data_IF_047113985245
#
_entry.id   IF_047113985245
#
_cell.length_a   1.000
_cell.length_b   1.000
_cell.length_c   1.000
_cell.angle_alpha   90.00
_cell.angle_beta   90.00
_cell.angle_gamma   90.00
#
_symmetry.space_group_name_H-M   'P 1'
#
loop_
_entity.id
_entity.type
_entity.pdbx_description
1 polymer ?
#
# COMPACT_ATOMS: atom_id res chain seq x y z
N UNK A 1 0.99 3.76 8.15
CA UNK A 1 2.36 2.42 7.57
C UNK A 1 1.39 1.39 7.35
N UNK A 2 -0.49 0.74 7.83
CA UNK A 2 -0.67 -0.38 7.56
C UNK A 2 -1.08 -0.84 5.96
N UNK A 3 -0.79 0.78 5.27
CA UNK A 3 -0.82 0.78 3.81
C UNK A 3 0.07 0.04 2.85
N UNK A 4 1.19 0.19 3.27
CA UNK A 4 2.06 -0.24 2.91
C UNK A 4 2.14 -2.39 2.84
N UNK A 5 1.69 -2.40 4.03
CA UNK A 5 1.81 -4.25 4.16
C UNK A 5 0.21 -4.51 3.20
N UNK A 6 -0.50 -3.67 3.03
CA UNK A 6 -1.90 -4.16 2.08
C UNK A 6 -1.23 -4.09 0.60
N UNK A 7 -1.08 -2.71 0.49
CA UNK A 7 -0.75 -2.53 -1.37
C UNK A 7 0.40 -2.67 -1.45
N UNK A 8 1.51 -3.20 -0.64
CA UNK A 8 2.82 -3.02 -1.19
C UNK A 8 3.42 -1.87 -2.18
N UNK A 9 2.92 -1.32 -1.43
CA UNK A 9 3.84 0.15 -2.16
C UNK A 9 4.72 0.25 -1.54
N UNK A 10 5.60 1.44 -1.97
CA UNK A 10 7.08 1.92 -1.00
C UNK A 10 6.21 2.80 -0.43
N UNK A 11 7.25 2.84 0.50
CA UNK A 11 6.86 4.09 1.67
C UNK A 11 6.81 5.61 1.03
N UNK A 12 7.82 5.65 0.26
CA UNK A 12 7.70 7.47 -0.28
C UNK A 12 7.10 7.89 -1.07
N UNK A 13 6.56 6.14 -2.28
CA UNK A 13 4.73 6.51 -3.18
C UNK A 13 3.97 6.90 -1.82
N UNK A 14 3.50 5.90 -1.04
CA UNK A 14 2.34 6.23 0.27
C UNK A 14 2.37 7.54 0.81
N UNK A 15 3.31 8.21 1.19
CA UNK A 15 3.55 9.24 1.80
C UNK A 15 3.14 10.52 1.01
N UNK A 16 4.06 10.39 0.17
CA UNK A 16 3.59 11.38 -1.09
C UNK A 16 2.27 11.39 -1.77
N UNK A 17 1.13 10.69 -1.66
CA UNK A 17 0.05 10.58 -2.16
C UNK A 17 -0.73 11.51 -1.80
N UNK A 18 -1.41 12.38 -3.08
CA UNK A 18 -2.35 13.18 -2.77
C UNK A 18 -4.07 13.04 -3.01
N UNK A 19 -4.45 13.45 -2.78
CA UNK A 19 -6.23 13.44 -2.42
C UNK A 19 -6.36 13.50 -3.86
N UNK A 20 -5.84 13.94 -5.27
CA UNK A 20 -6.25 13.91 -6.73
C UNK A 20 -5.50 13.00 -7.08
N UNK A 21 -4.58 12.22 -6.62
CA UNK A 21 -4.23 10.45 -6.85
C UNK A 21 -5.27 9.29 -6.83
N UNK A 22 -6.22 9.81 -6.08
CA UNK A 22 -7.00 8.70 -5.85
C UNK A 22 -8.40 9.03 -6.60
N UNK A 23 -8.81 7.65 -7.38
CA UNK A 23 -10.04 7.56 -7.93
C UNK A 23 -11.12 6.94 -7.17
N UNK A 24 -11.76 7.62 -6.20
CA UNK A 24 -12.53 6.48 -5.37
C UNK A 24 -14.06 5.81 -5.98
N UNK A 25 -14.35 6.29 -7.20
CA UNK A 25 -15.51 5.93 -8.31
C UNK A 25 -14.85 4.65 -8.98
N UNK A 26 -12.89 4.82 -9.17
CA UNK A 26 -12.94 3.22 -10.34
C UNK A 26 -11.89 2.58 -9.10
N UNK A 27 -11.76 2.51 -7.73
CA UNK A 27 -10.91 2.18 -6.54
C UNK A 27 -10.35 2.29 -7.14
N UNK A 28 -8.68 3.14 -7.53
CA UNK A 28 -7.63 2.82 -7.73
C UNK A 28 -6.63 4.50 -7.23
N UNK A 29 -5.53 4.32 -7.27
CA UNK A 29 -4.75 5.37 -6.77
C UNK A 29 -3.47 4.89 -7.58
N UNK A 30 -2.75 6.24 -8.55
CA UNK A 30 -2.02 6.83 -8.84
C UNK A 30 -0.53 6.79 -8.05
N UNK A 31 0.20 5.64 -7.82
CA UNK A 31 1.49 5.72 -7.16
C UNK A 31 2.63 6.29 -7.96
N UNK A 32 3.48 7.28 -7.70
CA UNK A 32 4.77 7.90 -8.30
C UNK A 32 5.81 6.84 -7.84
N UNK A 33 6.32 6.63 -9.21
CA UNK A 33 7.62 5.97 -8.57
C UNK A 33 8.96 7.42 -8.48
N UNK A 34 10.24 6.85 -8.12
CA UNK A 34 11.57 7.95 -8.66
C UNK A 34 11.84 7.22 -9.80
N UNK A 35 11.52 6.04 -10.53
CA UNK A 35 12.16 5.88 -11.37
C UNK A 35 11.51 5.73 -12.84
N UNK A 36 10.09 5.81 -12.56
CA UNK A 36 9.28 6.04 -14.06
C UNK A 36 7.96 7.07 -13.77
N UNK A 37 8.94 7.95 -14.45
CA UNK A 37 8.21 9.28 -14.25
C UNK A 37 6.70 9.59 -14.33
N UNK A 38 5.88 8.25 -15.28
CA UNK A 38 4.41 8.60 -15.31
C UNK A 38 4.24 7.63 -14.28
N UNK A 39 4.88 6.82 -13.26
CA UNK A 39 4.11 5.63 -12.08
C UNK A 39 3.16 4.79 -12.50
N UNK A 40 2.76 4.09 -11.70
CA UNK A 40 1.51 3.11 -12.11
C UNK A 40 0.34 3.01 -11.19
N UNK A 41 -0.47 2.92 -11.82
CA UNK A 41 -1.89 2.72 -11.31
C UNK A 41 -2.26 1.53 -10.14
N UNK A 42 -2.62 1.64 -9.12
CA UNK A 42 -2.61 0.19 -8.16
C UNK A 42 -4.64 0.68 -7.75
N UNK A 43 -4.66 -0.83 -7.23
CA UNK A 43 -6.15 -1.05 -6.84
C UNK A 43 -6.14 -0.49 -5.56
N UNK A 44 -7.39 0.26 -5.06
CA UNK A 44 -8.17 0.73 -3.54
C UNK A 44 -8.82 -0.45 -3.20
N UNK A 45 -8.01 -1.18 -2.36
CA UNK A 45 -9.15 -1.96 -1.61
C UNK A 45 -10.34 -1.29 -0.49
N UNK A 46 -11.18 -2.01 0.09
CA UNK A 46 -12.16 -1.63 1.02
C UNK A 46 -11.67 -1.14 2.01
N UNK A 47 -10.36 -1.98 3.30
CA UNK A 47 -10.41 -1.17 4.04
C UNK A 47 -9.51 -0.11 3.77
N UNK A 48 -8.39 -0.07 3.50
CA UNK A 48 -7.50 0.90 2.60
C UNK A 48 -8.22 2.18 2.19
N UNK A 49 -9.30 2.21 1.48
CA UNK A 49 -10.34 3.17 1.15
C UNK A 49 -10.95 3.82 2.36
N UNK A 50 -11.30 2.72 3.09
CA UNK A 50 -11.78 3.16 4.31
C UNK A 50 -10.96 3.85 5.49
N UNK A 51 -9.62 3.45 5.20
CA UNK A 51 -8.53 4.83 5.95
C UNK A 51 -8.51 5.86 5.21
N UNK A 52 -8.55 6.05 4.33
CA UNK A 52 -8.62 7.25 3.34
C UNK A 52 -9.52 8.60 3.61
N UNK A 53 -11.05 7.71 3.42
CA UNK A 53 -12.14 8.35 3.70
C UNK A 53 -11.97 9.03 5.31
N UNK A 54 -11.57 7.90 5.97
CA UNK A 54 -11.46 8.69 7.68
C UNK A 54 -10.31 9.83 7.85
N UNK A 55 -8.94 10.01 6.87
CA UNK A 55 -8.44 10.84 6.89
C UNK A 55 -8.55 12.03 5.80
N UNK A 56 -9.59 11.83 5.44
CA UNK A 56 -10.46 12.91 4.41
C UNK A 56 -11.10 13.70 5.91
N UNK A 57 -12.43 13.35 6.37
CA UNK A 57 -13.25 13.92 6.95
C UNK A 57 -11.91 15.03 8.06
N UNK A 58 -10.88 14.91 8.13
CA UNK A 58 -10.38 16.49 9.09
C UNK A 58 -9.17 16.53 8.28
N UNK A 59 -9.03 16.50 6.99
CA UNK A 59 -7.56 16.97 6.07
C UNK A 59 -8.47 18.77 5.60
N UNK A 60 -7.33 19.22 5.94
CA UNK A 60 -7.24 20.54 5.20
C UNK A 60 -5.74 20.44 3.98
N UNK A 61 -5.59 19.16 4.16
CA UNK A 61 -3.99 18.89 3.08
C UNK A 61 -4.43 18.76 2.00
N UNK A 62 -3.52 19.21 0.68
CA UNK A 62 -3.63 18.68 -0.82
C UNK A 62 -3.20 16.43 -0.55
N UNK A 63 -2.64 16.77 0.86
CA UNK A 63 -1.39 14.86 0.68
C UNK A 63 -2.82 14.28 1.48
N UNK A 64 -2.80 12.96 1.41
CA UNK A 64 -3.42 11.67 2.41
C UNK A 64 -2.49 11.97 3.47
N UNK A 65 -1.59 11.73 3.71
CA UNK A 65 -0.70 11.50 4.45
C UNK A 65 -0.12 12.84 5.30
N UNK A 66 -0.81 14.39 5.49
CA UNK A 66 -0.19 15.35 5.40
C UNK A 66 0.83 15.37 7.12
N UNK A 67 1.25 16.16 6.77
CA UNK A 67 1.92 16.39 8.43
C UNK A 67 2.39 18.62 8.20
N UNK A 68 1.42 19.34 9.14
CA UNK A 68 1.30 20.56 9.28
C UNK A 68 3.09 21.03 9.63
N UNK A 69 4.02 20.06 10.32
CA UNK A 69 5.39 20.66 10.37
C UNK A 69 6.61 20.64 9.45
N UNK A 70 6.16 19.58 8.74
CA UNK A 70 6.76 19.48 7.33
C UNK A 70 7.03 20.35 6.23
N UNK A 71 7.92 20.68 6.10
CA UNK A 71 8.26 21.36 4.63
C UNK A 71 7.54 21.16 3.24
N UNK A 72 7.66 19.96 3.30
CA UNK A 72 6.87 19.27 2.02
C UNK A 72 4.98 19.08 2.13
N UNK A 73 4.55 19.76 3.37
CA UNK A 73 2.92 19.35 3.68
C UNK A 73 2.64 17.63 3.80
N UNK A 74 3.80 17.11 3.86
CA UNK A 74 2.95 15.42 3.93
C UNK A 74 4.39 14.97 4.93
N UNK A 75 4.24 14.01 5.64
CA UNK A 75 4.81 12.90 6.62
C UNK A 75 5.83 12.49 5.92
N UNK A 76 6.92 12.97 5.76
CA UNK A 76 8.37 12.59 5.30
C UNK A 76 8.75 10.90 5.93
N UNK A 77 9.00 11.04 7.50
CA UNK A 77 9.51 9.96 8.06
C UNK A 77 8.70 10.01 9.32
N UNK A 78 7.71 8.40 8.76
CA UNK A 78 7.38 7.83 9.74
C UNK A 78 8.04 7.44 10.65
N UNK A 79 9.46 6.97 10.88
CA UNK A 79 9.95 6.16 12.03
C UNK A 79 9.63 6.34 13.26
N UNK A 80 9.63 7.83 13.49
CA UNK A 80 9.35 8.43 15.00
C UNK A 80 8.12 7.80 15.43
N UNK A 81 6.86 8.09 14.53
CA UNK A 81 5.62 7.80 15.33
C UNK A 81 5.59 5.82 14.99
N UNK A 82 6.05 5.06 14.45
CA UNK A 82 5.77 3.71 14.40
C UNK A 82 6.64 3.30 15.29
N UNK A 83 8.06 3.66 15.89
CA UNK A 83 8.96 3.11 16.98
C UNK A 83 8.66 3.67 18.44
N UNK A 84 7.45 4.85 18.12
CA UNK A 84 6.36 5.21 19.32
C UNK A 84 5.44 4.04 19.90
N UNK A 85 5.07 3.60 18.75
CA UNK A 85 3.94 2.35 18.52
C UNK A 85 4.65 0.89 19.13
N UNK A 86 5.78 0.63 17.77
CA UNK A 86 6.31 -0.29 18.22
C UNK A 86 7.18 -0.51 20.30
N UNK A 87 7.44 0.64 20.48
CA UNK A 87 7.68 0.48 22.07
C UNK A 87 6.47 0.33 22.96
N UNK A 88 4.91 0.90 22.56
CA UNK A 88 4.09 0.10 23.63
C UNK A 88 3.99 -0.86 23.15
N UNK A 89 3.85 -1.74 21.90
CA UNK A 89 3.72 -2.98 21.54
C UNK A 89 4.29 -3.73 22.07
N UNK A 90 5.78 -3.64 22.57
CA UNK A 90 6.97 -4.18 22.67
C UNK A 90 7.40 -5.30 21.38
N UNK A 91 7.11 -4.63 19.99
CA UNK A 91 7.06 -4.79 18.80
C UNK A 91 8.32 -4.85 18.16
N UNK A 92 9.43 -4.90 17.18
CA UNK A 92 9.95 -4.68 16.14
C UNK A 92 9.31 -4.20 15.08
N UNK A 93 8.78 -3.34 14.27
CA UNK A 93 8.81 -3.63 12.89
C UNK A 93 9.38 -2.24 12.22
N UNK A 94 9.89 -1.96 10.90
CA UNK A 94 9.78 -1.27 9.88
C UNK A 94 9.31 -1.04 9.00
N UNK A 95 8.99 0.21 8.09
CA UNK A 95 8.52 0.57 7.02
C UNK A 95 8.93 -0.56 6.15
N UNK A 96 9.85 -0.85 6.08
CA UNK A 96 11.01 -1.99 4.68
C UNK A 96 9.81 -3.26 5.32
N UNK A 97 10.26 -3.39 6.71
CA UNK A 97 10.08 -5.35 7.32
C UNK A 97 8.58 -5.14 7.15
N UNK A 98 7.44 -3.95 6.91
CA UNK A 98 6.04 -4.24 6.51
C UNK A 98 6.05 -4.64 5.18
N UNK A 99 7.16 -4.07 4.10
CA UNK A 99 6.83 -4.12 3.00
C UNK A 99 7.19 -5.61 2.52
N UNK A 100 8.32 -6.16 3.34
CA UNK A 100 9.12 -7.82 3.01
C UNK A 100 8.06 -8.37 3.30
N UNK A 101 7.13 -8.40 4.45
CA UNK A 101 6.03 -8.82 4.79
C UNK A 101 4.75 -9.28 3.65
N UNK A 102 4.42 -8.26 3.23
CA UNK A 102 3.72 -8.12 1.72
C UNK A 102 3.62 -9.04 0.93
N UNK A 103 5.27 -9.14 0.84
CA UNK A 103 5.54 -10.23 -0.22
C UNK A 103 4.89 -11.85 0.38
N UNK A 104 5.90 -11.52 1.42
CA UNK A 104 6.02 -13.19 2.17
C UNK A 104 4.59 -13.47 3.00
N UNK A 105 3.93 -13.29 3.00
CA UNK A 105 2.36 -13.06 3.78
C UNK A 105 1.46 -13.66 2.49
N UNK A 106 1.52 -12.91 1.20
CA UNK A 106 0.85 -13.32 -0.20
C UNK A 106 1.29 -14.64 -0.68
N UNK A 107 2.61 -15.22 -0.49
CA UNK A 107 3.09 -16.70 -0.43
C UNK A 107 2.36 -17.59 0.29
N UNK A 108 2.17 -17.07 1.74
CA UNK A 108 1.81 -18.02 2.70
C UNK A 108 0.11 -18.07 2.46
N UNK A 109 -0.28 -17.14 2.19
CA UNK A 109 -1.49 -16.93 1.44
C UNK A 109 -1.95 -17.82 0.27
N UNK A 110 -0.96 -18.11 -0.35
CA UNK A 110 -1.27 -18.59 -1.78
C UNK A 110 -2.33 -17.95 -2.69
N UNK A 111 -1.54 -16.42 -3.15
CA UNK A 111 -2.23 -16.04 -3.65
C UNK A 111 -1.15 -15.31 -4.70
N UNK A 112 -1.81 -14.86 -6.02
CA UNK A 112 -1.25 -14.70 -7.41
C UNK A 112 -0.23 -14.10 -7.23
N UNK A 113 1.05 -14.19 -6.80
CA UNK A 113 2.12 -13.30 -6.68
C UNK A 113 2.67 -12.71 -8.07
N UNK A 114 2.47 -12.95 -9.19
CA UNK A 114 2.39 -11.75 -10.02
C UNK A 114 1.76 -10.87 -10.12
N UNK A 115 0.27 -11.07 -10.16
CA UNK A 115 -0.55 -10.10 -9.80
C UNK A 115 -0.14 -8.81 -8.60
N UNK A 116 0.35 -9.19 -7.10
CA UNK A 116 0.74 -8.94 -6.38
C UNK A 116 2.04 -8.10 -6.91
N UNK A 117 2.95 -8.83 -7.07
CA UNK A 117 4.58 -8.32 -7.87
C UNK A 117 4.04 -7.19 -8.84
N UNK A 118 2.98 -7.27 -9.80
CA UNK A 118 2.75 -6.31 -10.79
C UNK A 118 2.13 -4.74 -9.64
N UNK A 119 1.36 -5.02 -8.68
CA UNK A 119 1.04 -4.27 -7.87
C UNK A 119 2.02 -3.34 -7.08
N UNK A 120 2.99 -3.85 -6.55
CA UNK A 120 4.09 -3.65 -5.50
C UNK A 120 5.51 -2.57 -6.71
N UNK A 121 5.21 -2.69 -7.73
CA UNK A 121 6.31 -1.84 -8.35
C UNK A 121 7.14 -2.77 -9.00
N UNK A 122 7.30 -4.20 -8.38
CA UNK A 122 8.14 -5.23 -8.59
C UNK A 122 8.58 -5.38 -10.40
N UNK A 123 9.85 -5.06 -10.79
CA UNK A 123 10.21 -5.79 -11.93
C UNK A 123 10.43 -6.91 -12.62
N UNK A 124 9.40 -7.33 -13.47
CA UNK A 124 9.62 -9.09 -13.73
C UNK A 124 10.92 -9.35 -14.07
N UNK A 125 11.47 -10.48 -13.60
CA UNK A 125 12.72 -11.16 -13.91
C UNK A 125 12.63 -11.86 -15.51
N UNK A 126 11.30 -12.62 -15.65
CA UNK A 126 11.42 -13.24 -16.91
C UNK A 126 10.98 -12.40 -17.84
N UNK A 127 11.62 -12.71 -18.96
CA UNK A 127 11.15 -12.23 -20.81
C UNK A 127 9.55 -12.07 -20.76
N UNK A 128 9.23 -13.38 -20.92
CA UNK A 128 7.90 -13.71 -20.61
C UNK A 128 7.12 -12.82 -20.19
N UNK A 129 7.33 -12.70 -18.84
CA UNK A 129 6.14 -11.93 -17.76
C UNK A 129 6.22 -10.44 -18.15
N UNK A 130 7.40 -9.89 -19.05
CA UNK A 130 7.38 -8.92 -19.37
C UNK A 130 6.93 -8.34 -20.38
N UNK A 131 6.84 -9.14 -21.56
CA UNK A 131 6.13 -8.75 -22.51
C UNK A 131 5.19 -9.31 -23.43
N UNK A 132 4.06 -10.67 -22.47
CA UNK A 132 3.56 -11.45 -22.97
C UNK A 132 2.04 -11.79 -21.93
N UNK A 133 2.36 -11.24 -20.91
CA UNK A 133 1.11 -10.99 -19.30
C UNK A 133 0.58 -9.69 -19.46
N UNK A 134 -0.49 -9.53 -19.72
CA UNK A 134 -1.07 -8.53 -19.53
C UNK A 134 -2.48 -8.89 -18.03
N UNK A 135 -2.13 -8.36 -17.33
CA UNK A 135 -3.50 -8.06 -16.06
C UNK A 135 -3.83 -6.97 -15.95
N UNK A 136 -5.20 -7.31 -16.33
CA UNK A 136 -5.87 -6.35 -16.37
C UNK A 136 -6.15 -5.30 -14.74
N UNK A 137 -6.58 -3.72 -14.81
CA UNK A 137 -7.12 -3.47 -13.30
C UNK A 137 -7.49 -4.53 -12.36
N UNK A 138 -8.93 -4.97 -13.09
CA UNK A 138 -9.73 -5.69 -12.54
C UNK A 138 -9.32 -6.81 -11.91
N UNK A 139 -8.90 -7.34 -12.69
CA UNK A 139 -7.95 -9.02 -11.93
C UNK A 139 -6.70 -8.71 -10.79
N UNK A 140 -6.12 -7.54 -10.97
CA UNK A 140 -5.15 -6.74 -9.43
C UNK A 140 -6.62 -6.48 -8.39
N UNK A 141 -7.40 -5.68 -8.76
CA UNK A 141 -8.30 -5.55 -7.82
C UNK A 141 -8.63 -6.69 -7.12
N UNK A 142 -9.02 -7.39 -7.52
CA UNK A 142 -9.95 -8.73 -7.08
C UNK A 142 -8.35 -9.69 -6.00
N UNK A 143 -7.33 -9.24 -7.12
CA UNK A 143 -6.14 -10.18 -6.31
C UNK A 143 -5.69 -9.39 -4.80
N UNK A 144 -5.72 -8.04 -4.92
CA UNK A 144 -5.52 -7.30 -3.84
C UNK A 144 -6.36 -7.14 -2.85
N UNK A 145 -7.69 -7.56 -3.28
CA UNK A 145 -8.80 -7.88 -2.19
C UNK A 145 -9.02 -9.04 -1.64
N UNK A 146 -8.56 -10.11 -2.14
CA UNK A 146 -8.51 -11.18 -1.41
C UNK A 146 -7.19 -11.50 -0.29
N UNK A 147 -6.17 -10.74 -1.01
CA UNK A 147 -5.27 -10.14 0.27
C UNK A 147 -5.64 -9.64 0.99
N UNK A 148 -6.19 -8.67 1.19
CA UNK A 148 -6.86 -7.68 2.20
C UNK A 148 -7.57 -8.92 2.93
N UNK A 149 -8.43 -9.16 2.41
CA UNK A 149 -9.68 -10.04 3.26
C UNK A 149 -8.82 -11.01 4.22
N UNK A 150 -7.72 -11.71 3.06
CA UNK A 150 -6.88 -12.89 4.65
C UNK A 150 -6.40 -12.26 5.67
N UNK A 151 -5.60 -10.98 5.47
CA UNK A 151 -4.82 -10.58 6.61
C UNK A 151 -6.16 -10.00 7.48
N UNK A 152 -7.13 -9.55 7.34
CA UNK A 152 -8.32 -8.93 7.73
C UNK A 152 -8.77 -10.28 8.77
N UNK A 153 -8.89 -11.08 7.83
CA UNK A 153 -9.15 -12.75 8.73
C UNK A 153 -8.42 -12.88 9.72
N UNK A 154 -7.16 -12.96 9.35
CA UNK A 154 -5.60 -13.07 10.42
C UNK A 154 -5.84 -12.34 11.76
N UNK A 155 -6.31 -11.18 11.06
CA UNK A 155 -6.08 -10.24 12.63
C UNK A 155 -7.80 -10.47 13.77
N UNK A 156 -9.01 -10.63 13.18
CA UNK A 156 -9.85 -11.90 13.79
C UNK A 156 -10.01 -12.83 14.20
N UNK A 157 -8.70 -13.28 13.85
CA UNK A 157 -8.49 -14.76 14.36
C UNK A 157 -7.75 -15.03 15.54
N UNK A 158 -6.61 -14.14 15.52
CA UNK A 158 -5.50 -13.54 17.01
C UNK A 158 -5.79 -13.15 17.73
N UNK A 159 -7.30 -12.90 17.88
CA UNK A 159 -7.71 -11.67 19.25
C UNK A 159 -8.33 -12.65 20.05
N UNK A 160 -8.01 -14.19 19.56
CA UNK A 160 -8.78 -15.42 20.96
C UNK A 160 -7.20 -15.64 21.37
#
# INVERSE_FOLDING_TARGET
MICSLITGCRKNELLSLKWTDVDFRWKTAKVRDKIEDEGRLIPLTAYVESLFLELRKNSDSKFIFSSKGAKCGHIVNPYDSLEKICKKLNIELTPHGLRRSYKTLAIWAKINEGSLAQISGHKPSALVVRHYIVRPMDMLQETLQEYEDWILQQVRNGIN
#
